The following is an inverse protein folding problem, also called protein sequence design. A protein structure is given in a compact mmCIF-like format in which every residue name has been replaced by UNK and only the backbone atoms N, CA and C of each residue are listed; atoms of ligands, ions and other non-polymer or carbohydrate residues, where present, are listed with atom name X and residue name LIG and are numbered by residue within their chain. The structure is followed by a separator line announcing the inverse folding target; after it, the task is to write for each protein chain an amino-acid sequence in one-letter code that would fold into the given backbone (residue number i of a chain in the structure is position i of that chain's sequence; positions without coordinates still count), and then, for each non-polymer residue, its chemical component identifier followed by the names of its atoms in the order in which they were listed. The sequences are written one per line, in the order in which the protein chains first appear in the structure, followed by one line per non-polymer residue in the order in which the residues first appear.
data_IF_851145681421
#
_entry.id   IF_851145681421
#
_cell.length_a   1.000
_cell.length_b   1.000
_cell.length_c   1.000
_cell.angle_alpha   90.00
_cell.angle_beta   90.00
_cell.angle_gamma   90.00
#
_symmetry.space_group_name_H-M   'P 1'
#
loop_
_entity.id
_entity.type
_entity.pdbx_description
1 polymer ?
#
# COMPACT_ATOMS: atom_id res chain seq x y z
N UNK A 1 0.91 -18.66 -0.60
CA UNK A 1 1.00 -18.37 0.95
C UNK A 1 1.03 -16.64 1.24
N UNK A 2 1.93 -15.91 0.10
CA UNK A 2 1.57 -14.40 0.60
C UNK A 2 0.68 -13.84 -0.08
N UNK A 3 -0.34 -14.08 -0.75
CA UNK A 3 -1.39 -13.21 -1.38
C UNK A 3 -2.28 -12.97 -0.27
N UNK A 4 -3.05 -14.30 0.03
CA UNK A 4 -4.08 -14.41 1.44
C UNK A 4 -4.00 -13.02 2.74
N UNK A 5 -2.98 -13.13 2.86
CA UNK A 5 -2.31 -12.13 3.90
C UNK A 5 -2.14 -10.42 3.56
N UNK A 6 -1.97 -10.14 1.97
CA UNK A 6 -2.00 -8.84 1.69
C UNK A 6 -3.44 -8.54 1.76
N UNK A 7 -4.43 -9.74 0.95
CA UNK A 7 -5.79 -9.14 0.77
C UNK A 7 -6.39 -8.88 2.10
N UNK A 8 -6.68 -9.60 2.87
CA UNK A 8 -6.41 -9.68 4.67
C UNK A 8 -6.51 -8.15 5.11
N UNK A 9 -4.97 -7.49 4.96
CA UNK A 9 -4.76 -6.05 5.07
C UNK A 9 -5.40 -4.94 4.31
N UNK A 10 -5.58 -5.04 2.88
CA UNK A 10 -6.35 -4.48 2.24
C UNK A 10 -7.76 -4.29 2.69
N UNK A 11 -8.36 -5.64 2.66
CA UNK A 11 -9.82 -5.26 3.39
C UNK A 11 -9.57 -4.59 4.14
N UNK A 12 -8.76 -4.58 5.61
CA UNK A 12 -9.15 -4.24 7.13
C UNK A 12 -8.66 -2.68 6.76
N UNK A 13 -8.11 -2.22 5.53
CA UNK A 13 -7.45 -1.02 5.43
C UNK A 13 -8.45 0.26 4.59
N UNK A 14 -9.57 -1.27 4.01
CA UNK A 14 -10.56 -0.47 3.57
C UNK A 14 -11.85 -0.03 4.13
N UNK A 15 -12.03 -1.23 4.83
CA UNK A 15 -13.09 -0.48 6.05
C UNK A 15 -12.82 0.48 7.10
N UNK A 16 -11.92 1.13 6.83
CA UNK A 16 -11.86 2.47 7.43
C UNK A 16 -11.80 3.64 6.60
N UNK A 17 -12.12 3.27 5.08
CA UNK A 17 -13.21 4.09 4.14
C UNK A 17 -14.60 4.83 4.46
N UNK A 18 -14.26 5.54 4.74
CA UNK A 18 -15.78 6.37 5.82
C UNK A 18 -16.22 7.01 7.15
N UNK A 19 -14.48 6.28 7.80
CA UNK A 19 -14.05 6.80 9.10
C UNK A 19 -12.69 7.51 9.24
N UNK A 20 -12.50 9.01 8.51
CA UNK A 20 -11.86 9.52 8.67
C UNK A 20 -11.36 9.57 10.13
N UNK A 21 -10.03 9.37 10.50
CA UNK A 21 -8.96 8.90 11.78
C UNK A 21 -9.31 7.55 12.43
N UNK A 22 -10.14 6.56 12.17
CA UNK A 22 -10.03 5.28 12.29
C UNK A 22 -8.51 4.66 12.54
N UNK A 23 -7.77 4.45 13.41
CA UNK A 23 -7.04 3.71 13.36
C UNK A 23 -6.63 2.23 12.93
N UNK A 24 -6.31 1.73 11.79
CA UNK A 24 -6.18 0.21 11.19
C UNK A 24 -5.22 -0.41 12.29
N UNK A 25 -5.87 -1.54 13.25
CA UNK A 25 -4.25 -2.49 14.24
C UNK A 25 -4.13 -3.01 13.45
N UNK A 26 -2.32 -3.08 12.64
CA UNK A 26 -1.77 -3.93 11.95
C UNK A 26 -0.44 -4.49 12.86
N UNK A 27 -0.51 -5.90 12.69
CA UNK A 27 0.78 -6.11 13.27
C UNK A 27 2.43 -6.23 13.10
N UNK A 28 2.84 -5.78 13.93
CA UNK A 28 4.15 -5.09 13.14
C UNK A 28 5.05 -6.43 12.42
N UNK A 29 4.71 -7.71 12.42
CA UNK A 29 5.06 -8.96 11.08
C UNK A 29 4.14 -8.73 10.26
N UNK A 30 2.94 -8.12 10.11
CA UNK A 30 2.31 -7.67 8.84
C UNK A 30 3.29 -6.09 7.98
N UNK A 31 2.77 -5.26 8.93
CA UNK A 31 3.71 -4.19 8.43
C UNK A 31 5.19 -4.37 7.67
N UNK A 32 6.09 -5.38 8.50
CA UNK A 32 7.75 -5.61 8.11
C UNK A 32 7.34 -6.50 7.04
N UNK A 33 5.95 -7.58 6.67
CA UNK A 33 5.99 -7.90 4.82
C UNK A 33 5.99 -7.19 3.84
N UNK A 34 5.01 -6.29 4.19
CA UNK A 34 4.31 -5.12 3.22
C UNK A 34 5.96 -4.40 2.76
N UNK A 35 6.34 -4.03 3.98
CA UNK A 35 7.75 -3.14 3.57
C UNK A 35 9.02 -4.00 2.99
N UNK A 36 9.20 -5.20 3.11
CA UNK A 36 10.09 -5.91 2.48
C UNK A 36 9.63 -6.31 1.24
N UNK A 37 7.94 -7.06 1.24
CA UNK A 37 7.90 -7.28 -0.23
C UNK A 37 7.59 -5.79 -1.27
N UNK A 38 7.33 -4.86 -1.05
CA UNK A 38 7.54 -3.92 -1.63
C UNK A 38 8.83 -3.13 -1.96
N UNK A 39 9.89 -3.75 -1.22
CA UNK A 39 10.83 -3.06 -1.23
C UNK A 39 11.60 -3.47 -2.27
N UNK A 40 11.72 -5.17 -2.67
CA UNK A 40 11.67 -6.55 -3.32
C UNK A 40 11.36 -5.77 -4.94
N UNK A 41 10.16 -5.48 -4.93
CA UNK A 41 9.08 -4.99 -6.19
C UNK A 41 9.83 -4.16 -6.80
N UNK A 42 10.09 -3.00 -5.74
CA UNK A 42 10.45 -1.18 -6.26
C UNK A 42 12.12 -1.85 -6.63
N UNK A 43 13.24 -2.43 -6.50
CA UNK A 43 14.08 -2.95 -6.15
C UNK A 43 14.37 -3.68 -8.10
N UNK A 44 13.58 -4.39 -8.32
CA UNK A 44 13.72 -5.83 -9.41
C UNK A 44 13.04 -4.70 -10.78
N UNK A 45 12.27 -2.85 -10.20
CA UNK A 45 11.22 -2.41 -11.49
C UNK A 45 12.46 -1.44 -11.46
N UNK A 46 12.85 -0.55 -12.38
CA UNK A 46 13.96 -0.02 -12.98
C UNK A 46 13.56 1.77 -12.83
N UNK A 47 14.53 2.61 -12.31
CA UNK A 47 14.08 3.72 -11.76
C UNK A 47 13.41 4.86 -12.27
N UNK A 48 13.50 4.58 -13.91
CA UNK A 48 12.53 4.94 -14.64
C UNK A 48 11.63 4.07 -15.36
N UNK A 49 10.50 4.42 -14.75
CA UNK A 49 9.19 3.89 -14.91
C UNK A 49 8.55 4.17 -16.46
N UNK A 50 8.42 3.12 -17.36
CA UNK A 50 7.90 3.55 -18.59
C UNK A 50 6.32 2.91 -18.56
N UNK A 51 5.29 4.06 -18.33
CA UNK A 51 4.35 3.71 -18.51
C UNK A 51 3.13 3.75 -19.44
N UNK A 52 2.15 2.98 -19.54
CA UNK A 52 1.50 2.78 -20.77
C UNK A 52 0.08 3.44 -20.57
N UNK A 53 -0.49 4.31 -21.24
CA UNK A 53 -1.84 5.01 -20.89
C UNK A 53 -2.93 3.71 -21.12
N UNK A 54 -3.87 3.87 -20.23
CA UNK A 54 -4.60 5.03 -18.98
C UNK A 54 -3.71 4.80 -17.82
N UNK A 55 -3.26 5.43 -17.46
CA UNK A 55 -2.87 6.12 -16.01
C UNK A 55 -3.52 7.35 -15.15
N UNK A 56 -3.77 6.99 -13.98
CA UNK A 56 -4.12 8.32 -12.76
C UNK A 56 -3.18 8.58 -12.18
N UNK A 57 -2.57 9.42 -12.44
CA UNK A 57 -1.54 10.25 -11.85
C UNK A 57 -2.16 10.93 -10.56
N UNK A 58 -1.88 10.69 -9.17
CA UNK A 58 -2.50 11.04 -7.82
C UNK A 58 -0.75 11.74 -7.62
N UNK A 59 -1.26 13.09 -7.10
CA UNK A 59 -0.25 13.85 -6.47
C UNK A 59 0.09 13.73 -5.08
N UNK A 60 0.71 14.45 -4.48
CA UNK A 60 0.78 14.20 -3.08
C UNK A 60 -0.17 14.05 -1.53
N UNK A 61 -0.18 13.20 -1.04
CA UNK A 61 -1.17 12.78 0.00
C UNK A 61 -0.63 13.35 1.31
N UNK A 62 -1.05 14.79 1.70
CA UNK A 62 -0.79 14.93 2.99
C UNK A 62 -1.85 14.67 3.94
N UNK A 63 -2.17 14.59 4.81
CA UNK A 63 -3.10 14.55 5.74
C UNK A 63 -3.13 15.25 7.34
N UNK A 64 -2.41 16.50 6.92
CA UNK A 64 -2.36 17.63 7.81
C UNK A 64 -3.05 19.22 7.21
N UNK A 65 -3.22 19.50 7.85
CA UNK A 65 -4.42 20.90 7.24
C UNK A 65 -3.03 21.49 7.04
#
# INVERSE_FOLDING_TARGET
MGTAVVDDIINRLLEARGKPGKQVQLSDAQIRLLCLQSKDIFLKQPNLLELEAPVKICGIFTSTP
#
